data_IF_939371196842
#
_entry.id   IF_939371196842
#
_cell.length_a   1.000
_cell.length_b   1.000
_cell.length_c   1.000
_cell.angle_alpha   90.00
_cell.angle_beta   90.00
_cell.angle_gamma   90.00
#
_symmetry.space_group_name_H-M   'P 1'
#
loop_
_entity.id
_entity.type
_entity.pdbx_description
1 polymer ?
#
# COMPACT_ATOMS: atom_id res chain seq x y z
N UNK A 1 -13.38 -10.20 -20.18
CA UNK A 1 -14.16 -9.32 -18.62
C UNK A 1 -13.78 -9.82 -17.21
N UNK A 2 -14.21 -10.45 -17.16
CA UNK A 2 -14.61 -11.05 -15.53
C UNK A 2 -13.17 -11.61 -14.79
N UNK A 3 -12.01 -11.86 -15.30
CA UNK A 3 -11.02 -12.07 -15.23
C UNK A 3 -10.27 -11.06 -14.83
N UNK A 4 -10.17 -9.98 -15.37
CA UNK A 4 -9.72 -8.34 -15.15
C UNK A 4 -10.53 -8.25 -13.77
N UNK A 5 -11.76 -7.83 -14.21
CA UNK A 5 -12.47 -7.32 -12.73
C UNK A 5 -12.24 -7.83 -11.91
N UNK A 6 -11.86 -9.49 -11.62
CA UNK A 6 -11.34 -10.01 -10.22
C UNK A 6 -10.63 -9.90 -9.60
N UNK A 7 -9.41 -9.24 -10.71
CA UNK A 7 -7.78 -8.98 -10.79
C UNK A 7 -7.99 -8.04 -9.68
N UNK A 8 -8.51 -7.31 -10.26
CA UNK A 8 -9.23 -5.75 -9.62
C UNK A 8 -9.33 -5.92 -8.79
N UNK A 9 -10.33 -6.38 -8.08
CA UNK A 9 -10.63 -6.09 -6.83
C UNK A 9 -9.74 -6.51 -5.55
N UNK A 10 -8.97 -8.09 -6.11
CA UNK A 10 -7.68 -9.03 -5.34
C UNK A 10 -6.81 -7.68 -5.28
N UNK A 11 -6.41 -6.73 -5.73
CA UNK A 11 -5.82 -5.60 -6.06
C UNK A 11 -6.47 -4.79 -5.25
N UNK A 12 -6.98 -4.46 -5.30
CA UNK A 12 -7.85 -3.37 -4.35
C UNK A 12 -8.20 -3.96 -2.68
N UNK A 13 -8.05 -5.34 -2.68
CA UNK A 13 -8.32 -6.09 -1.12
C UNK A 13 -6.91 -5.98 -0.38
N UNK A 14 -5.36 -6.31 -1.24
CA UNK A 14 -4.30 -6.25 -1.07
C UNK A 14 -3.95 -4.27 -1.06
N UNK A 15 -4.26 -3.54 -1.54
CA UNK A 15 -3.71 -2.50 -1.10
C UNK A 15 -4.59 -1.96 0.06
N UNK A 16 -5.86 -1.96 0.37
CA UNK A 16 -6.26 -1.93 1.60
C UNK A 16 -6.01 -2.52 3.06
N UNK A 17 -5.49 -3.86 2.95
CA UNK A 17 -4.60 -4.88 4.04
C UNK A 17 -3.37 -4.24 4.02
N UNK A 18 -2.50 -3.41 2.52
CA UNK A 18 -1.13 -2.43 2.90
C UNK A 18 -1.62 -1.59 3.73
N UNK A 19 -2.40 -0.70 3.71
CA UNK A 19 -2.79 0.55 4.17
C UNK A 19 -3.06 0.43 5.35
N UNK A 20 -3.89 -0.88 5.90
CA UNK A 20 -3.76 -0.79 7.57
C UNK A 20 -2.40 -1.30 8.21
N UNK A 21 -1.74 -2.38 7.60
CA UNK A 21 -0.35 -2.56 7.83
C UNK A 21 0.54 -1.36 8.27
N UNK A 22 0.58 -0.17 6.91
CA UNK A 22 1.23 0.80 7.72
C UNK A 22 0.64 1.94 8.42
N UNK A 23 -0.76 2.01 8.37
CA UNK A 23 -1.30 2.86 9.84
C UNK A 23 -0.99 2.01 10.75
N UNK A 24 -0.83 0.79 11.23
CA UNK A 24 -0.48 -0.32 12.17
C UNK A 24 1.01 0.42 12.99
N UNK A 25 1.76 0.36 11.29
CA UNK A 25 3.50 0.54 11.94
C UNK A 25 3.51 2.13 12.57
N UNK A 26 2.72 2.80 11.95
CA UNK A 26 2.82 4.44 12.23
C UNK A 26 2.66 4.64 13.71
N UNK A 27 1.41 4.38 13.84
CA UNK A 27 0.52 3.56 15.35
C UNK A 27 2.06 3.29 16.52
N UNK A 28 2.15 2.31 15.72
CA UNK A 28 3.69 1.59 16.97
C UNK A 28 4.63 2.19 17.05
N UNK A 29 5.25 2.84 15.71
CA UNK A 29 6.37 4.09 16.22
C UNK A 29 5.55 5.28 17.72
N UNK A 30 4.52 6.28 17.26
CA UNK A 30 4.46 7.21 18.27
C UNK A 30 4.16 6.64 19.43
N UNK A 31 3.54 5.43 19.41
CA UNK A 31 3.50 4.66 20.68
C UNK A 31 4.90 4.22 21.51
N UNK A 32 5.94 4.07 20.76
CA UNK A 32 7.56 3.56 21.04
C UNK A 32 7.97 4.91 20.81
N UNK A 33 7.89 6.02 20.47
CA UNK A 33 8.29 7.22 20.70
C UNK A 33 8.04 7.95 21.73
N UNK A 34 6.38 8.14 22.09
CA UNK A 34 6.12 9.14 23.27
C UNK A 34 6.50 8.35 24.55
N UNK A 35 6.87 6.80 24.40
CA UNK A 35 7.34 5.52 26.05
C UNK A 35 8.71 5.91 25.79
N UNK A 36 9.42 6.67 24.90
CA UNK A 36 11.00 7.06 24.96
C UNK A 36 11.20 8.54 25.39
N UNK A 37 9.80 9.25 25.33
CA UNK A 37 10.28 10.40 25.64
C UNK A 37 10.79 11.22 27.15
N UNK A 38 10.84 10.34 27.60
CA UNK A 38 11.39 10.96 28.99
C UNK A 38 12.64 9.87 29.18
N UNK A 39 13.11 9.33 28.26
CA UNK A 39 14.11 8.09 28.66
C UNK A 39 15.71 9.25 28.45
N UNK A 40 16.45 8.82 29.82
CA UNK A 40 17.56 9.88 29.43
C UNK A 40 18.65 8.92 28.58
N UNK A 41 18.43 7.75 28.08
CA UNK A 41 18.75 7.25 26.71
C UNK A 41 18.46 7.02 25.74
N UNK A 42 18.03 8.35 25.63
CA UNK A 42 16.36 8.07 24.36
C UNK A 42 17.78 7.79 23.06
N UNK A 43 16.87 6.11 22.43
CA UNK A 43 17.09 5.26 21.27
C UNK A 43 17.06 6.12 20.27
N UNK A 44 17.20 6.20 18.92
CA UNK A 44 16.78 6.50 17.67
C UNK A 44 15.42 5.82 17.31
N UNK A 45 14.65 6.94 16.29
CA UNK A 45 13.40 6.07 15.96
C UNK A 45 13.19 4.88 15.02
N UNK A 46 13.01 3.75 15.20
CA UNK A 46 12.94 2.67 14.38
C UNK A 46 11.70 2.59 13.08
N UNK A 47 12.17 3.26 12.22
CA UNK A 47 11.08 3.19 11.11
C UNK A 47 11.34 2.48 9.85
N UNK A 48 12.25 1.77 10.15
CA UNK A 48 12.52 0.81 8.76
C UNK A 48 10.95 -0.46 8.34
N UNK A 49 10.27 -0.66 9.81
CA UNK A 49 8.95 -1.17 9.68
C UNK A 49 7.57 -0.28 9.00
N UNK A 50 7.93 0.91 9.21
CA UNK A 50 6.94 2.10 8.42
C UNK A 50 7.66 2.20 6.42
N UNK A 51 8.85 2.16 6.85
CA UNK A 51 9.54 2.46 5.20
C UNK A 51 8.84 0.95 4.89
N UNK A 52 9.14 0.09 4.56
CA UNK A 52 8.46 -1.38 4.32
C UNK A 52 7.38 -1.23 3.82
N UNK A 53 6.09 -0.76 4.84
CA UNK A 53 4.91 -0.73 4.74
C UNK A 53 4.59 0.35 3.46
N UNK A 54 4.86 1.06 4.10
CA UNK A 54 4.72 2.22 2.50
C UNK A 54 5.31 1.88 1.89
N UNK A 55 6.85 1.18 0.87
CA UNK A 55 7.05 0.99 -0.13
C UNK A 55 5.96 -0.22 -0.77
N UNK A 56 5.40 -0.88 0.29
CA UNK A 56 4.29 -1.82 -0.41
C UNK A 56 3.08 -1.35 -0.75
N UNK A 57 2.64 -0.25 0.01
CA UNK A 57 1.33 0.47 -0.38
C UNK A 57 1.72 1.20 -1.80
N UNK A 58 2.72 1.62 -2.02
CA UNK A 58 3.28 2.58 -3.38
C UNK A 58 3.00 1.57 -4.58
N UNK A 59 4.15 0.38 -4.32
CA UNK A 59 4.19 -0.84 -5.08
C UNK A 59 2.96 -1.08 -6.26
N UNK A 60 1.67 -1.56 -4.90
CA UNK A 60 0.68 -1.96 -4.99
C UNK A 60 0.13 -0.99 -5.77
N UNK A 61 -0.21 0.28 -5.53
CA UNK A 61 -1.06 1.47 -6.21
C UNK A 61 -0.68 1.55 -7.41
N UNK A 62 0.90 1.30 -7.71
CA UNK A 62 1.20 1.58 -9.06
C UNK A 62 0.64 0.54 -10.04
N UNK A 63 0.84 -0.95 -9.13
CA UNK A 63 0.33 -2.17 -10.01
C UNK A 63 -0.83 -1.84 -10.20
N UNK A 64 -1.58 -1.41 -9.82
CA UNK A 64 -2.68 -1.16 -9.47
C UNK A 64 -3.41 -0.31 -11.16
N UNK A 65 -2.80 0.58 -10.82
CA UNK A 65 -3.24 2.05 -12.16
C UNK A 65 -2.68 1.28 -13.51
N UNK A 66 -1.46 0.64 -13.41
CA UNK A 66 -1.14 0.11 -14.96
C UNK A 66 -2.28 -0.96 -15.03
N UNK A 67 -2.78 -2.04 -14.39
CA UNK A 67 -3.58 -2.65 -14.46
C UNK A 67 -4.92 -2.49 -14.96
N UNK A 68 -5.69 -1.10 -14.17
CA UNK A 68 -6.43 -0.09 -14.76
C UNK A 68 -5.96 0.96 -16.22
N UNK A 69 -5.42 1.48 -16.88
CA UNK A 69 -4.27 1.41 -18.06
C UNK A 69 -4.81 -0.05 -19.32
N UNK A 70 -4.55 -1.16 -18.57
CA UNK A 70 -4.12 -2.38 -19.63
C UNK A 70 -6.12 -2.11 -19.96
N UNK A 71 -6.86 -2.46 -18.61
CA UNK A 71 -8.04 -2.92 -19.12
C UNK A 71 -8.58 -1.66 -19.57
N UNK A 72 -8.55 -0.31 -19.87
CA UNK A 72 -9.57 0.57 -20.49
C UNK A 72 -8.53 0.70 -22.05
N UNK A 73 -7.11 0.34 -22.74
CA UNK A 73 -6.85 0.47 -23.62
C UNK A 73 -7.22 -0.86 -24.23
N UNK A 74 -7.27 -2.32 -24.04
CA UNK A 74 -8.10 -3.41 -24.18
C UNK A 74 -9.27 -3.32 -24.49
N UNK A 75 -10.20 -2.57 -23.65
CA UNK A 75 -11.71 -2.54 -24.22
C UNK A 75 -11.63 -1.20 -25.42
N UNK A 76 -10.54 -0.42 -25.58
CA UNK A 76 -11.32 0.60 -26.62
C UNK A 76 -10.60 -0.10 -27.95
N UNK A 77 -9.90 -0.85 -28.04
CA UNK A 77 -9.55 -1.82 -29.20
C UNK A 77 -10.61 -2.81 -29.61
N UNK A 78 -11.45 -3.29 -28.82
CA UNK A 78 -12.41 -3.79 -29.09
C UNK A 78 -13.99 -3.19 -29.25
N UNK A 79 -13.76 -2.29 -29.62
CA UNK A 79 -14.74 -1.00 -29.90
C UNK A 79 -14.65 -0.33 -31.16
N UNK A 80 -13.26 -0.71 -31.63
CA UNK A 80 -12.94 -0.38 -33.42
C UNK A 80 -13.51 -1.00 -34.50
N UNK A 81 -13.99 -2.34 -34.02
CA UNK A 81 -14.13 -3.50 -35.17
C UNK A 81 -15.79 -3.54 -35.54
#
# INVERSE_FOLDING_TARGET
MTTAKNLMNAMDTALDTARAEYRNAVLALATDEERKHEASNRQPANVDSIHHARTRVIALDAAREELARVIEEGASLSSTS
#
